data_IF_883234778906
#
_entry.id   IF_883234778906
#
_cell.length_a   1.000
_cell.length_b   1.000
_cell.length_c   1.000
_cell.angle_alpha   90.00
_cell.angle_beta   90.00
_cell.angle_gamma   90.00
#
_symmetry.space_group_name_H-M   'P 1'
#
loop_
_entity.id
_entity.type
_entity.pdbx_description
1 polymer ?
#
# COMPACT_ATOMS: atom_id res chain seq x y z
N UNK A 1 14.16 -3.02 14.62
CA UNK A 1 13.94 -3.07 12.82
C UNK A 1 13.48 -4.37 12.68
N UNK A 2 12.77 -4.46 12.39
CA UNK A 2 11.82 -5.84 11.78
C UNK A 2 12.34 -6.12 9.90
N UNK A 3 11.68 -5.17 9.17
CA UNK A 3 11.81 -5.22 7.83
C UNK A 3 12.15 -3.78 7.21
N UNK A 4 11.80 -3.55 5.96
CA UNK A 4 11.76 -2.50 5.76
C UNK A 4 11.01 -2.24 3.76
N UNK A 5 10.15 -1.16 3.92
CA UNK A 5 9.79 -1.23 1.90
C UNK A 5 10.88 -1.40 1.08
N UNK A 6 11.23 -1.31 0.17
CA UNK A 6 11.99 -1.50 -0.57
C UNK A 6 11.88 -1.13 -1.95
N UNK A 7 12.81 -0.58 -2.77
CA UNK A 7 12.01 -0.83 -4.21
C UNK A 7 13.35 -1.53 -4.83
N UNK A 8 13.12 -2.07 -6.25
CA UNK A 8 13.95 -3.00 -6.75
C UNK A 8 14.38 -2.02 -8.00
N UNK A 9 15.00 -1.26 -8.37
CA UNK A 9 15.44 -0.10 -9.12
C UNK A 9 15.95 -0.60 -10.23
N UNK A 10 16.63 -2.10 -9.98
CA UNK A 10 16.55 -2.52 -11.62
C UNK A 10 15.61 -2.96 -12.45
N UNK A 11 14.06 -2.83 -11.74
CA UNK A 11 12.86 -3.16 -12.76
C UNK A 11 12.95 -2.05 -13.71
N UNK A 12 13.16 -0.60 -12.81
CA UNK A 12 12.94 0.26 -13.79
C UNK A 12 13.95 0.49 -14.77
N UNK A 13 15.01 0.30 -14.54
CA UNK A 13 15.95 0.63 -15.15
C UNK A 13 15.85 -0.46 -16.37
N UNK A 14 15.39 -1.83 -16.39
CA UNK A 14 14.74 -2.83 -17.29
C UNK A 14 13.79 -2.01 -18.12
N UNK A 15 13.18 -1.73 -17.64
CA UNK A 15 11.92 -0.82 -18.13
C UNK A 15 12.36 0.10 -18.93
N UNK A 16 13.04 1.39 -18.57
CA UNK A 16 13.65 2.53 -18.87
C UNK A 16 14.37 2.49 -20.52
N UNK A 17 15.42 1.32 -20.12
CA UNK A 17 16.12 0.50 -21.11
C UNK A 17 15.25 -0.32 -22.37
N UNK A 18 14.39 -0.89 -22.53
CA UNK A 18 13.59 -1.41 -22.78
C UNK A 18 12.44 -0.35 -24.25
N UNK A 19 11.95 1.05 -22.83
CA UNK A 19 10.74 2.18 -23.98
C UNK A 19 12.22 2.43 -24.79
N UNK A 20 13.06 2.57 -24.54
CA UNK A 20 14.31 3.82 -24.92
C UNK A 20 14.67 3.12 -26.44
N UNK A 21 15.12 1.59 -26.40
CA UNK A 21 15.35 0.81 -27.57
C UNK A 21 13.88 0.80 -28.43
N UNK A 22 12.78 0.98 -27.91
CA UNK A 22 11.79 0.53 -28.74
C UNK A 22 10.58 1.60 -28.88
N UNK A 23 11.30 2.93 -28.43
CA UNK A 23 10.09 3.84 -29.19
C UNK A 23 10.12 4.52 -29.96
N UNK A 24 10.62 4.13 -30.75
CA UNK A 24 11.17 5.01 -32.18
C UNK A 24 11.64 6.09 -32.33
N UNK A 25 11.73 6.78 -30.97
CA UNK A 25 12.34 8.06 -31.23
C UNK A 25 12.39 8.59 -29.89
N UNK A 26 13.09 9.74 -29.17
CA UNK A 26 13.53 10.22 -28.09
C UNK A 26 11.93 11.40 -27.63
N UNK A 27 11.20 11.50 -28.82
CA UNK A 27 9.82 12.02 -28.28
C UNK A 27 8.28 11.16 -27.84
N UNK A 28 8.68 9.99 -28.26
CA UNK A 28 8.09 8.86 -28.09
C UNK A 28 8.10 8.23 -26.46
N UNK A 29 9.28 8.43 -26.05
CA UNK A 29 9.90 7.74 -24.92
C UNK A 29 9.24 7.76 -23.36
N UNK A 30 8.26 8.85 -23.18
CA UNK A 30 7.75 9.28 -22.29
C UNK A 30 6.18 8.40 -22.22
N UNK A 31 5.39 8.41 -23.34
CA UNK A 31 4.47 7.60 -23.69
C UNK A 31 4.98 6.07 -23.71
N UNK A 32 6.31 5.46 -23.99
CA UNK A 32 6.41 4.23 -24.14
C UNK A 32 6.54 3.80 -22.61
N UNK A 33 6.86 4.56 -21.72
CA UNK A 33 7.44 4.62 -20.07
C UNK A 33 5.91 4.58 -19.72
N UNK A 34 5.01 4.96 -20.15
CA UNK A 34 3.22 5.19 -19.78
C UNK A 34 3.07 6.62 -18.90
N UNK A 35 4.48 7.15 -18.88
CA UNK A 35 4.09 9.04 -18.66
C UNK A 35 5.28 9.35 -18.22
N UNK A 36 5.14 10.36 -17.48
CA UNK A 36 6.31 11.09 -16.96
C UNK A 36 6.48 10.63 -15.45
N UNK A 37 5.87 9.82 -14.68
CA UNK A 37 6.38 9.18 -13.92
C UNK A 37 6.03 7.58 -13.85
N UNK A 38 6.84 7.06 -13.31
CA UNK A 38 7.02 5.33 -13.45
C UNK A 38 6.32 5.57 -11.77
N UNK A 39 5.28 4.44 -12.07
CA UNK A 39 4.23 3.73 -11.03
C UNK A 39 4.48 2.71 -10.87
N UNK A 40 5.28 1.44 -10.22
CA UNK A 40 5.69 -0.08 -9.81
C UNK A 40 5.10 -0.44 -8.42
N UNK A 41 4.18 -1.68 -8.72
CA UNK A 41 3.77 -2.28 -7.55
C UNK A 41 4.37 -3.60 -6.80
N UNK A 42 3.88 -4.03 -6.09
CA UNK A 42 4.37 -5.67 -6.08
C UNK A 42 3.96 -6.63 -6.98
N UNK A 43 3.53 -5.85 -7.52
CA UNK A 43 2.55 -7.36 -9.25
C UNK A 43 4.00 -6.81 -9.81
N UNK A 44 4.63 -5.59 -9.95
CA UNK A 44 5.41 -5.54 -11.31
C UNK A 44 7.11 -5.78 -10.60
N UNK A 45 7.22 -6.07 -9.24
CA UNK A 45 7.84 -6.65 -8.89
C UNK A 45 9.07 -5.01 -8.60
N UNK A 46 8.43 -4.03 -8.37
CA UNK A 46 9.19 -2.42 -8.36
C UNK A 46 9.07 -2.38 -6.96
N UNK A 47 8.44 -2.93 -6.19
CA UNK A 47 8.19 -2.52 -4.39
C UNK A 47 8.65 -4.14 -3.83
N UNK A 48 8.65 -4.28 -2.77
CA UNK A 48 8.86 -5.28 -1.93
C UNK A 48 9.37 -4.79 -0.23
N UNK A 49 9.67 -6.26 0.50
CA UNK A 49 10.00 -5.72 1.57
C UNK A 49 11.39 -6.39 1.70
N UNK A 50 12.60 -5.94 2.43
CA UNK A 50 13.98 -6.47 3.22
C UNK A 50 13.78 -8.04 3.06
N UNK A 51 14.81 -8.58 3.30
CA UNK A 51 14.63 -9.75 4.52
C UNK A 51 14.20 -9.16 5.71
N UNK A 52 13.92 -10.34 6.42
CA UNK A 52 13.14 -10.14 7.75
C UNK A 52 14.05 -10.37 8.60
N UNK A 53 14.22 -9.42 10.07
CA UNK A 53 15.47 -9.24 10.94
C UNK A 53 14.74 -10.63 12.03
N UNK A 54 15.41 -12.11 11.83
CA UNK A 54 14.99 -13.54 12.53
C UNK A 54 15.14 -13.13 13.71
N UNK A 55 15.76 -11.92 14.49
CA UNK A 55 16.08 -11.89 15.57
C UNK A 55 15.37 -11.75 16.34
N UNK A 56 14.13 -10.82 15.39
CA UNK A 56 12.95 -9.78 16.47
C UNK A 56 11.89 -10.16 15.69
N UNK A 57 11.49 -10.93 14.38
CA UNK A 57 10.32 -11.15 14.11
C UNK A 57 9.39 -12.19 14.75
N UNK A 58 8.31 -12.42 14.71
CA UNK A 58 7.83 -13.82 15.31
C UNK A 58 7.49 -14.66 14.49
N UNK A 59 7.70 -16.14 14.95
CA UNK A 59 6.82 -16.92 14.40
C UNK A 59 6.55 -16.70 13.06
N UNK A 60 6.20 -16.87 11.74
CA UNK A 60 5.07 -17.10 11.06
C UNK A 60 5.12 -15.61 10.20
N UNK A 61 5.36 -14.96 11.10
CA UNK A 61 5.51 -13.10 10.19
C UNK A 61 5.98 -13.27 8.41
N UNK A 62 6.91 -14.17 7.96
CA UNK A 62 7.15 -14.72 6.49
C UNK A 62 6.23 -14.95 5.64
N UNK A 63 5.62 -16.18 6.12
CA UNK A 63 4.08 -16.55 5.95
C UNK A 63 2.90 -15.73 5.77
N UNK A 64 3.22 -15.04 6.83
CA UNK A 64 1.79 -13.66 6.58
C UNK A 64 1.99 -12.53 5.54
N UNK A 65 3.45 -11.84 5.34
CA UNK A 65 3.92 -11.16 4.19
C UNK A 65 3.43 -11.98 3.54
N UNK A 66 4.35 -12.73 2.89
CA UNK A 66 3.85 -13.74 1.54
C UNK A 66 2.14 -14.29 0.88
N UNK A 67 1.86 -14.62 2.25
CA UNK A 67 -0.09 -14.46 2.07
C UNK A 67 -0.69 -13.09 1.45
N UNK A 68 -0.57 -11.96 2.28
CA UNK A 68 -1.08 -10.74 1.87
C UNK A 68 -0.36 -10.75 0.86
N UNK A 69 0.88 -10.31 0.54
CA UNK A 69 1.75 -9.82 -1.05
C UNK A 69 0.69 -10.84 -1.99
N UNK A 70 0.42 -12.52 -1.94
CA UNK A 70 -0.35 -12.99 -2.71
C UNK A 70 -1.53 -12.34 -3.26
N UNK A 71 -2.27 -12.13 -2.25
CA UNK A 71 -3.79 -11.46 -2.35
C UNK A 71 -3.09 -9.51 -3.20
N UNK A 72 -2.68 -8.83 -2.98
CA UNK A 72 -2.22 -7.57 -3.38
C UNK A 72 -2.03 -7.96 -5.13
N UNK A 73 -1.11 -9.31 -5.48
CA UNK A 73 -0.82 -9.69 -6.47
C UNK A 73 -1.76 -10.03 -7.51
N UNK A 74 -2.59 -10.98 -6.46
CA UNK A 74 -3.82 -11.40 -7.60
C UNK A 74 -5.19 -10.57 -7.78
N UNK A 75 -5.02 -9.12 -7.34
CA UNK A 75 -6.14 -8.48 -7.04
C UNK A 75 -7.25 -8.89 -6.11
N UNK A 76 -6.91 -9.97 -5.38
CA UNK A 76 -8.22 -10.09 -4.58
C UNK A 76 -8.61 -9.50 -3.27
N UNK A 77 -7.02 -8.71 -3.11
CA UNK A 77 -7.39 -7.51 -1.65
C UNK A 77 -6.43 -6.49 -2.19
N UNK A 78 -6.87 -4.90 -1.79
CA UNK A 78 -6.00 -3.85 -1.80
C UNK A 78 -6.08 -3.28 -0.71
N UNK A 79 -5.08 -2.35 -0.29
CA UNK A 79 -4.93 -1.60 0.83
C UNK A 79 -6.48 -0.41 1.68
N UNK A 80 -6.83 0.03 0.47
CA UNK A 80 -7.49 1.13 0.47
C UNK A 80 -9.02 0.31 0.05
N UNK A 81 -9.73 -0.85 0.50
CA UNK A 81 -11.07 -1.24 0.18
C UNK A 81 -11.58 -1.28 1.53
N UNK A 82 -12.64 -1.68 1.75
CA UNK A 82 -14.07 -2.34 2.60
C UNK A 82 -13.33 -3.04 3.24
N UNK A 83 -12.78 -4.04 3.35
CA UNK A 83 -11.94 -5.10 3.36
C UNK A 83 -11.02 -5.35 4.28
N UNK A 84 -10.85 -5.35 5.34
CA UNK A 84 -9.51 -5.87 6.82
C UNK A 84 -9.37 -7.04 6.41
N UNK A 85 -7.74 -7.48 6.42
CA UNK A 85 -7.39 -8.74 6.82
C UNK A 85 -7.69 -9.02 8.56
N UNK A 86 -7.57 -10.06 8.89
CA UNK A 86 -7.05 -10.85 9.87
C UNK A 86 -6.51 -12.01 9.67
N UNK A 87 -5.23 -11.64 10.68
CA UNK A 87 -4.00 -12.38 10.54
C UNK A 87 -3.63 -13.56 11.97
N UNK A 88 -4.36 -14.32 11.85
CA UNK A 88 -3.21 -15.54 12.88
C UNK A 88 -2.48 -16.01 12.37
N UNK A 89 -1.53 -16.40 13.47
CA UNK A 89 -0.58 -17.13 13.77
C UNK A 89 -0.85 -18.49 13.93
N UNK A 90 -0.48 -19.69 13.80
CA UNK A 90 -0.39 -21.04 14.46
C UNK A 90 0.39 -21.26 15.40
N UNK A 91 0.95 -22.29 16.04
CA UNK A 91 1.93 -22.67 16.87
C UNK A 91 3.01 -23.65 15.64
N UNK A 92 2.62 -23.88 14.96
CA UNK A 92 3.57 -24.30 13.52
C UNK A 92 3.86 -23.40 12.53
N UNK A 93 3.85 -21.85 13.33
CA UNK A 93 4.55 -20.89 12.34
C UNK A 93 3.16 -20.85 10.56
N UNK A 94 2.40 -21.53 10.87
CA UNK A 94 1.63 -21.53 9.71
C UNK A 94 0.67 -20.02 9.92
N UNK A 95 0.27 -19.33 8.95
CA UNK A 95 -0.77 -18.23 9.07
C UNK A 95 -1.92 -17.95 8.31
N UNK A 96 -2.65 -17.58 9.25
CA UNK A 96 -4.69 -18.00 8.38
C UNK A 96 -4.57 -16.23 8.27
N UNK A 97 -4.89 -15.76 6.62
CA UNK A 97 -5.37 -14.66 6.16
C UNK A 97 -6.95 -14.60 6.54
N UNK A 98 -7.62 -14.19 6.62
CA UNK A 98 -9.07 -13.98 6.98
C UNK A 98 -9.44 -12.37 6.43
N UNK A 99 -10.50 -12.28 5.66
CA UNK A 99 -10.84 -11.13 4.58
C UNK A 99 -12.24 -11.28 5.53
N UNK A 100 -12.55 -9.68 6.30
CA UNK A 100 -14.01 -9.12 6.59
C UNK A 100 -14.16 -7.58 5.94
N UNK A 101 -15.42 -7.38 5.66
CA UNK A 101 -16.16 -6.32 5.42
C UNK A 101 -16.26 -5.33 6.93
N UNK A 102 -15.09 -4.15 6.25
CA UNK A 102 -15.11 -3.36 7.56
C UNK A 102 -14.98 -1.89 7.10
N UNK A 103 -15.27 -0.97 7.62
CA UNK A 103 -14.90 0.27 6.97
C UNK A 103 -13.24 0.70 7.17
N UNK A 104 -12.81 1.83 6.30
CA UNK A 104 -11.56 2.24 6.53
C UNK A 104 -11.76 3.55 6.34
N UNK A 105 -11.19 3.70 8.04
CA UNK A 105 -11.23 4.63 8.70
C UNK A 105 -10.11 5.71 8.84
N UNK A 106 -10.03 7.18 8.91
CA UNK A 106 -8.90 7.70 8.80
C UNK A 106 -9.00 8.96 10.06
N UNK A 107 -8.47 9.13 11.55
CA UNK A 107 -8.45 9.68 12.16
C UNK A 107 -7.08 10.76 12.31
N UNK A 108 -7.29 12.27 12.63
CA UNK A 108 -6.73 13.24 12.66
C UNK A 108 -7.52 14.43 12.76
N UNK A 109 -6.67 15.79 12.50
CA UNK A 109 -7.65 16.82 12.90
C UNK A 109 -7.83 17.75 11.63
N UNK A 110 -9.04 18.37 11.60
CA UNK A 110 -9.23 19.32 10.57
C UNK A 110 -9.48 20.67 11.00
N UNK A 111 -8.74 21.64 10.34
CA UNK A 111 -8.91 23.18 10.71
C UNK A 111 -10.11 23.86 10.12
N UNK A 112 -11.34 23.71 11.48
CA UNK A 112 -12.39 24.42 11.19
C UNK A 112 -12.48 25.96 10.97
N UNK A 113 -12.21 26.60 9.97
CA UNK A 113 -11.96 28.04 9.33
C UNK A 113 -13.21 28.95 9.79
N UNK A 114 -14.52 27.96 10.26
CA UNK A 114 -15.55 29.31 10.56
C UNK A 114 -15.30 29.57 11.86
N UNK A 115 -14.48 28.18 12.90
CA UNK A 115 -14.12 28.79 14.34
C UNK A 115 -13.14 29.28 14.91
N UNK A 116 -12.26 28.36 13.80
CA UNK A 116 -10.54 29.07 14.16
C UNK A 116 -9.79 27.65 15.13
N UNK A 117 -10.92 26.20 15.26
CA UNK A 117 -10.25 25.06 16.02
C UNK A 117 -9.76 24.79 15.01
N UNK A 118 -9.06 23.44 15.87
CA UNK A 118 -8.96 22.09 15.10
C UNK A 118 -9.88 21.32 15.77
N UNK A 119 -10.81 20.51 14.48
CA UNK A 119 -11.74 19.77 15.33
C UNK A 119 -10.94 18.19 14.63
N UNK A 120 -11.38 17.63 15.78
CA UNK A 120 -10.96 15.88 15.28
C UNK A 120 -12.31 15.18 14.49
N UNK A 121 -12.02 14.79 13.68
CA UNK A 121 -12.44 13.76 12.25
C UNK A 121 -12.30 12.28 12.46
N UNK A 122 -12.93 11.39 11.73
CA UNK A 122 -13.25 10.40 11.95
C UNK A 122 -13.73 10.32 10.71
N UNK A 123 -13.19 10.44 8.95
CA UNK A 123 -14.23 10.12 8.00
C UNK A 123 -13.87 8.63 7.81
N UNK A 124 -14.83 7.98 7.33
CA UNK A 124 -14.80 7.04 6.67
C UNK A 124 -14.35 6.91 4.72
N UNK A 125 -13.39 6.45 4.69
CA UNK A 125 -12.47 6.65 3.29
C UNK A 125 -13.07 5.58 2.42
N UNK A 126 -13.18 4.53 3.21
CA UNK A 126 -13.99 3.40 2.00
C UNK A 126 -15.30 2.90 2.93
N UNK A 127 -16.75 2.60 2.44
CA UNK A 127 -17.56 1.92 3.56
C UNK A 127 -17.54 0.38 3.32
N UNK A 128 -18.00 -0.56 4.40
CA UNK A 128 -17.48 -1.72 4.97
C UNK A 128 -18.30 -2.36 3.10
N UNK A 129 -17.42 -3.49 2.69
CA UNK A 129 -17.59 -4.27 1.71
C UNK A 129 -17.84 -3.10 0.31
N UNK A 130 -17.04 -2.05 0.72
CA UNK A 130 -16.86 -1.32 -1.06
C UNK A 130 -15.54 -1.52 -1.52
N UNK A 131 -15.45 -1.82 -2.95
CA UNK A 131 -14.16 -1.85 -3.68
C UNK A 131 -13.19 -0.70 -3.41
N UNK A 132 -11.68 -1.47 -3.79
CA UNK A 132 -10.86 -0.32 -3.65
C UNK A 132 -11.01 0.95 -4.23
N UNK A 133 -10.58 2.04 -3.95
CA UNK A 133 -10.64 3.76 -4.01
C UNK A 133 -9.76 3.84 -5.49
N UNK A 134 -9.73 4.52 -6.35
CA UNK A 134 -8.60 5.02 -6.95
C UNK A 134 -7.64 6.08 -6.60
N UNK A 135 -6.28 5.87 -7.03
CA UNK A 135 -5.32 6.53 -6.41
C UNK A 135 -5.37 7.98 -6.15
N UNK A 136 -6.78 8.52 -7.38
CA UNK A 136 -6.33 9.66 -7.25
C UNK A 136 -7.49 10.61 -6.38
N UNK A 137 -8.31 9.61 -5.81
CA UNK A 137 -9.46 9.94 -4.42
C UNK A 137 -8.72 9.65 -2.92
N UNK A 138 -7.31 9.09 -3.34
CA UNK A 138 -6.11 9.17 -2.03
C UNK A 138 -4.82 10.33 -2.01
N UNK A 139 -4.46 10.32 -2.81
CA UNK A 139 -3.70 11.32 -3.09
C UNK A 139 -4.24 12.73 -3.00
N UNK A 140 -3.90 13.08 -2.22
CA UNK A 140 -3.91 14.40 -1.23
C UNK A 140 -5.60 14.72 -0.45
N UNK A 141 -6.31 13.67 -0.57
CA UNK A 141 -7.60 13.01 0.31
C UNK A 141 -7.34 12.87 1.43
N UNK A 142 -6.37 12.23 2.30
CA UNK A 142 -5.83 11.37 3.42
C UNK A 142 -5.24 12.42 3.78
N UNK A 143 -5.66 13.69 4.64
CA UNK A 143 -4.49 14.32 5.74
C UNK A 143 -4.88 13.34 6.91
N UNK A 144 -5.53 12.53 6.93
CA UNK A 144 -5.26 11.73 8.52
C UNK A 144 -4.67 10.94 8.18
N UNK A 145 -4.32 10.11 9.40
CA UNK A 145 -4.18 9.07 10.09
C UNK A 145 -4.39 8.35 9.60
N UNK A 146 -4.22 6.75 9.34
CA UNK A 146 -5.27 5.61 9.41
C UNK A 146 -5.23 5.07 10.88
N UNK A 147 -6.78 4.31 11.51
CA UNK A 147 -7.42 4.11 12.30
C UNK A 147 -6.13 3.09 13.00
N UNK A 148 -5.63 3.68 14.45
CA UNK A 148 -5.02 2.97 15.44
C UNK A 148 -3.86 3.60 15.18
N UNK A 149 -3.10 4.10 14.57
CA UNK A 149 -1.99 5.46 14.33
C UNK A 149 -2.14 6.46 15.50
N UNK A 150 -0.97 6.36 16.42
CA UNK A 150 -1.47 7.86 17.31
C UNK A 150 -0.14 8.56 16.79
N UNK A 151 -0.49 10.13 16.86
CA UNK A 151 0.62 10.46 16.51
C UNK A 151 1.28 11.25 18.35
N UNK A 152 2.47 11.02 18.14
CA UNK A 152 3.44 11.20 19.00
C UNK A 152 3.63 12.50 19.19
N UNK A 153 2.80 13.16 20.32
CA UNK A 153 3.22 14.73 20.69
C UNK A 153 4.40 14.89 21.98
#
# INVERSE_FOLDING_TARGET
>A
HLTAAIWHWNVYYHTAIEAAMTCGGAENFVNAMGGQAYYGGLAEGFVGVSPLNEATVAPGTQDAIDKVTDLIVSGEWDVFTGTKLHITVGEDGTATVEQEDADLRCDGYEFDTATGELVERDPVVVAAGDPSVEDSVITGNMPYFVEGVVSAN
#
